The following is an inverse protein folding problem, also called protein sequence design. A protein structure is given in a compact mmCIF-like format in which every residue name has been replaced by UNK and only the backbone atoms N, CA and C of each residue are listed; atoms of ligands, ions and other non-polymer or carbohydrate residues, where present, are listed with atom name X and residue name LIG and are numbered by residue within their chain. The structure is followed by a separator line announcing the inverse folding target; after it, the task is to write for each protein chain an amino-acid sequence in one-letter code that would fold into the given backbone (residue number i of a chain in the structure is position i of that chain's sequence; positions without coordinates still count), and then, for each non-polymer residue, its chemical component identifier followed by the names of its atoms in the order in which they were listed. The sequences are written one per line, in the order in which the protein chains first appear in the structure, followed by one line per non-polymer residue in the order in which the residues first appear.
data_IF_990208162126
#
_entry.id   IF_990208162126
#
_cell.length_a   1.000
_cell.length_b   1.000
_cell.length_c   1.000
_cell.angle_alpha   90.00
_cell.angle_beta   90.00
_cell.angle_gamma   90.00
#
_symmetry.space_group_name_H-M   'P 1'
#
loop_
_entity.id
_entity.type
_entity.pdbx_description
1 polymer ?
#
# COMPACT_ATOMS: atom_id res chain seq x y z
N UNK A 1 18.81 5.40 6.17
CA UNK A 1 17.83 5.63 5.88
C UNK A 1 17.60 4.09 4.69
N UNK A 2 16.85 3.86 5.12
CA UNK A 2 16.56 2.13 3.69
C UNK A 2 15.49 2.64 2.68
N UNK A 3 16.67 2.30 1.67
CA UNK A 3 15.95 2.42 0.13
C UNK A 3 14.68 1.30 -0.09
N UNK A 4 13.38 1.83 -0.16
CA UNK A 4 12.64 0.63 -0.24
C UNK A 4 12.21 0.70 -1.82
N UNK A 5 13.04 1.32 -2.73
CA UNK A 5 13.26 0.79 -4.07
C UNK A 5 11.66 1.73 -4.64
N UNK A 6 10.88 2.32 -4.07
CA UNK A 6 9.48 3.17 -4.26
C UNK A 6 9.97 4.80 -4.27
N UNK A 7 9.72 5.49 -4.97
CA UNK A 7 9.57 7.38 -5.09
C UNK A 7 8.77 7.32 -3.72
N UNK A 8 8.73 7.31 -2.67
CA UNK A 8 8.00 7.55 -1.56
C UNK A 8 9.01 8.58 -0.71
N UNK A 9 8.16 9.47 -0.44
CA UNK A 9 9.27 10.64 0.64
C UNK A 9 9.58 9.98 1.91
N UNK A 10 10.23 9.11 2.84
CA UNK A 10 10.34 9.34 4.28
C UNK A 10 9.72 10.08 5.06
N UNK A 11 9.21 8.90 6.20
CA UNK A 11 8.36 9.79 7.40
C UNK A 11 9.54 10.89 8.02
N UNK A 12 9.31 11.91 8.45
CA UNK A 12 10.01 12.38 9.15
C UNK A 12 9.88 12.07 10.45
N UNK A 13 9.44 11.10 11.07
CA UNK A 13 9.02 10.57 12.28
C UNK A 13 9.91 9.06 12.51
N UNK A 14 10.64 8.66 13.24
CA UNK A 14 11.40 7.74 13.62
C UNK A 14 10.25 6.89 14.50
N UNK A 15 10.00 5.64 13.34
CA UNK A 15 8.75 4.46 13.91
C UNK A 15 9.96 3.42 14.40
N UNK A 16 9.17 2.99 15.09
CA UNK A 16 9.40 2.15 16.09
C UNK A 16 8.96 0.52 16.19
N UNK A 17 7.77 0.73 14.66
CA UNK A 17 7.69 -0.86 14.53
C UNK A 17 8.31 -1.40 13.94
N UNK A 18 8.38 -2.96 13.93
CA UNK A 18 9.22 -3.99 13.25
C UNK A 18 8.29 -3.95 11.92
N UNK A 19 7.41 -3.88 11.63
CA UNK A 19 6.02 -3.80 10.65
C UNK A 19 6.44 -2.90 9.88
N UNK A 20 7.16 -1.65 10.03
CA UNK A 20 7.30 -0.50 9.54
C UNK A 20 8.44 -0.38 8.14
N UNK A 21 8.13 -0.30 7.29
CA UNK A 21 9.15 -0.51 5.73
C UNK A 21 10.35 -0.22 5.46
N UNK A 22 10.48 1.69 6.43
CA UNK A 22 11.90 2.40 6.42
C UNK A 22 12.63 2.10 7.51
N UNK A 23 12.20 1.95 8.70
CA UNK A 23 12.81 1.49 10.06
C UNK A 23 12.59 0.03 10.53
N UNK A 24 11.35 -0.74 10.42
CA UNK A 24 12.00 -1.93 10.58
C UNK A 24 12.38 -3.41 9.66
N UNK A 25 11.98 -4.46 9.40
CA UNK A 25 12.34 -5.16 8.96
C UNK A 25 11.40 -5.76 7.60
N UNK A 26 10.61 -5.26 8.00
CA UNK A 26 9.86 -5.65 6.31
C UNK A 26 10.32 -5.00 5.11
N UNK A 27 10.51 -6.08 4.01
CA UNK A 27 11.19 -6.09 3.09
C UNK A 27 9.25 -5.80 2.31
N UNK A 28 9.81 -4.54 0.95
CA UNK A 28 8.02 -4.44 0.04
C UNK A 28 8.87 -5.40 -1.22
N UNK A 29 7.64 -5.99 -1.87
CA UNK A 29 8.31 -6.67 -2.97
C UNK A 29 7.01 -6.92 -3.64
N UNK A 30 7.08 -7.10 -5.23
CA UNK A 30 5.83 -7.37 -5.87
C UNK A 30 5.21 -6.08 -6.54
N UNK A 31 4.33 -5.43 -6.83
CA UNK A 31 3.31 -4.57 -7.29
C UNK A 31 2.92 -3.21 -6.65
N UNK A 32 3.09 -2.19 -6.91
CA UNK A 32 2.72 -1.42 -6.38
C UNK A 32 1.33 -0.92 -7.05
N UNK A 33 0.25 -0.57 -5.98
CA UNK A 33 -1.14 -0.67 -6.42
C UNK A 33 -1.20 0.96 -5.35
N UNK A 34 -2.76 1.78 -6.44
CA UNK A 34 -2.93 2.55 -6.43
C UNK A 34 -4.52 2.50 -5.48
N UNK A 35 -4.67 3.23 -5.01
CA UNK A 35 -6.20 2.67 -4.58
C UNK A 35 -7.09 3.73 -3.53
N UNK A 36 -7.90 4.19 -3.53
CA UNK A 36 -9.06 5.11 -2.21
C UNK A 36 -8.70 4.24 -0.55
N UNK A 37 -8.73 4.88 -0.07
CA UNK A 37 -8.93 4.64 1.69
C UNK A 37 -10.42 4.62 1.82
N UNK A 38 -11.22 3.35 2.25
CA UNK A 38 -12.44 3.60 2.42
C UNK A 38 -12.89 3.69 4.42
N UNK A 39 -11.92 2.56 5.39
CA UNK A 39 -12.08 2.61 6.28
C UNK A 39 -10.62 2.45 7.34
N UNK A 40 -10.35 3.40 8.26
CA UNK A 40 -9.24 3.18 9.22
C UNK A 40 -10.00 2.67 10.59
N UNK A 41 -10.69 2.12 11.12
CA UNK A 41 -11.33 1.33 12.14
C UNK A 41 -10.65 0.38 12.34
N UNK A 42 -9.62 -0.43 12.00
CA UNK A 42 -8.66 -1.23 12.94
C UNK A 42 -7.09 -0.34 13.32
N UNK A 43 -6.58 -0.90 14.37
CA UNK A 43 -5.97 -0.18 14.67
C UNK A 43 -4.51 -1.14 13.39
N UNK A 44 -3.26 0.13 13.33
CA UNK A 44 -2.78 -0.25 12.20
C UNK A 44 -2.71 -0.72 10.96
N UNK A 45 -4.20 -0.46 11.03
CA UNK A 45 -4.49 -1.29 9.69
C UNK A 45 -5.58 -0.58 8.67
N UNK A 46 -5.08 -0.15 7.58
CA UNK A 46 -6.62 0.57 6.74
C UNK A 46 -7.05 -0.78 5.59
N UNK A 47 -7.92 -0.02 4.88
CA UNK A 47 -8.64 -1.05 3.72
C UNK A 47 -8.77 -0.10 3.12
N UNK A 48 -8.33 -0.42 1.69
CA UNK A 48 -8.29 0.32 0.60
C UNK A 48 -9.37 -0.58 -0.74
N UNK A 49 -9.73 0.31 -1.09
CA UNK A 49 -11.17 -0.13 -2.38
C UNK A 49 -10.25 0.00 -3.79
N UNK A 50 -10.13 -0.65 -4.69
CA UNK A 50 -9.88 -0.41 -6.02
C UNK A 50 -11.10 -0.59 -7.16
N UNK A 51 -11.71 0.12 -7.84
CA UNK A 51 -12.23 -0.38 -8.96
C UNK A 51 -11.96 -0.69 -10.09
N UNK A 52 -12.39 -1.24 -10.89
CA UNK A 52 -11.29 -1.72 -12.02
C UNK A 52 -12.97 -1.74 -12.99
N UNK A 53 -12.47 -1.89 -14.23
CA UNK A 53 -13.60 -2.34 -14.94
C UNK A 53 -13.13 -4.28 -15.73
N UNK A 54 -13.97 -5.23 -15.29
CA UNK A 54 -14.25 -6.12 -15.93
C UNK A 54 -15.12 -6.32 -17.54
N UNK A 55 -14.07 -7.00 -18.65
CA UNK A 55 -14.42 -6.35 -19.66
C UNK A 55 -15.52 -8.59 -19.86
N UNK A 56 -16.66 -8.64 -19.86
CA UNK A 56 -17.40 -9.55 -20.13
C UNK A 56 -17.30 -9.54 -21.87
N UNK A 57 -16.62 -10.48 -22.57
CA UNK A 57 -16.48 -10.76 -24.16
C UNK A 57 -17.60 -11.28 -24.81
N UNK A 58 -18.66 -12.11 -23.89
CA UNK A 58 -20.19 -12.12 -24.72
C UNK A 58 -21.08 -11.14 -25.21
N UNK A 59 -20.84 -9.93 -24.19
CA UNK A 59 -21.89 -9.03 -24.27
C UNK A 59 -20.72 -7.41 -24.89
N UNK A 60 -19.40 -7.86 -25.34
CA UNK A 60 -18.91 -6.57 -25.64
C UNK A 60 -19.27 -5.89 -24.50
N UNK A 61 -18.82 -5.75 -23.26
CA UNK A 61 -19.17 -4.80 -21.78
C UNK A 61 -18.02 -4.88 -20.98
#
# INVERSE_FOLDING_TARGET
MKDIGIEAKPPEKECKDEKCPWHGKLKIRGKVLEGRVVSVRAQKTAIVERDYLHHVPKYER
#
